data_IF_233331746611
#
_entry.id   IF_233331746611
#
_cell.length_a   1.000
_cell.length_b   1.000
_cell.length_c   1.000
_cell.angle_alpha   90.00
_cell.angle_beta   90.00
_cell.angle_gamma   90.00
#
_symmetry.space_group_name_H-M   'P 1'
#
loop_
_entity.id
_entity.type
_entity.pdbx_description
1 polymer ?
#
# COMPACT_ATOMS: atom_id res chain seq x y z
N UNK A 1 -21.12 -42.66 -19.02
CA UNK A 1 -19.95 -42.14 -18.04
C UNK A 1 -18.99 -40.86 -18.24
N UNK A 2 -19.39 -40.07 -19.72
CA UNK A 2 -18.18 -39.33 -19.78
C UNK A 2 -18.81 -37.58 -19.07
N UNK A 3 -19.73 -37.47 -19.07
CA UNK A 3 -20.38 -36.07 -18.55
C UNK A 3 -19.74 -35.54 -17.00
N UNK A 4 -19.94 -36.29 -16.06
CA UNK A 4 -19.80 -35.93 -15.02
C UNK A 4 -18.08 -36.03 -14.49
N UNK A 5 -17.28 -36.12 -15.54
CA UNK A 5 -15.88 -35.59 -15.02
C UNK A 5 -16.03 -34.05 -15.92
N UNK A 6 -15.95 -33.79 -16.72
CA UNK A 6 -16.42 -32.29 -17.45
C UNK A 6 -16.96 -31.43 -15.99
N UNK A 7 -18.07 -31.94 -15.37
CA UNK A 7 -18.66 -30.91 -14.32
C UNK A 7 -17.43 -30.54 -13.13
N UNK A 8 -16.69 -31.69 -12.89
CA UNK A 8 -16.03 -31.94 -11.57
C UNK A 8 -14.60 -30.86 -11.57
N UNK A 9 -14.37 -30.63 -12.90
CA UNK A 9 -13.23 -29.59 -13.43
C UNK A 9 -13.48 -28.57 -13.48
N UNK A 10 -14.52 -27.86 -13.92
CA UNK A 10 -15.31 -26.40 -13.82
C UNK A 10 -15.53 -26.51 -12.45
N UNK A 11 -16.05 -27.16 -11.57
CA UNK A 11 -15.52 -26.51 -10.28
C UNK A 11 -14.84 -26.30 -9.15
N UNK A 12 -13.79 -27.08 -9.45
CA UNK A 12 -12.15 -27.06 -9.29
C UNK A 12 -11.46 -25.18 -9.88
N UNK A 13 -12.00 -24.75 -10.89
CA UNK A 13 -11.50 -23.89 -11.50
C UNK A 13 -12.21 -22.35 -10.77
N UNK A 14 -13.36 -22.95 -10.23
CA UNK A 14 -14.24 -21.62 -9.75
C UNK A 14 -13.47 -21.60 -8.50
N UNK A 15 -13.70 -22.42 -7.49
CA UNK A 15 -12.61 -22.40 -5.93
C UNK A 15 -11.45 -21.57 -6.02
N UNK A 16 -10.76 -21.48 -7.31
CA UNK A 16 -9.08 -20.84 -7.18
C UNK A 16 -9.21 -19.56 -7.43
N UNK A 17 -10.54 -19.25 -7.82
CA UNK A 17 -10.92 -17.85 -8.31
C UNK A 17 -10.92 -16.82 -7.16
N UNK A 18 -12.11 -17.68 -6.06
CA UNK A 18 -12.22 -17.01 -4.97
C UNK A 18 -11.57 -16.44 -3.89
N UNK A 19 -9.83 -17.12 -3.64
CA UNK A 19 -9.13 -16.90 -2.84
C UNK A 19 -8.14 -15.84 -2.64
N UNK A 20 -8.53 -15.13 -4.55
CA UNK A 20 -7.66 -14.20 -4.81
C UNK A 20 -8.05 -12.55 -3.84
N UNK A 21 -9.69 -13.10 -4.02
CA UNK A 21 -10.44 -11.46 -3.78
C UNK A 21 -10.56 -10.96 -2.10
N UNK A 22 -10.07 -12.44 -1.46
CA UNK A 22 -10.40 -12.28 -0.32
C UNK A 22 -9.71 -11.79 0.44
N UNK A 23 -8.11 -11.53 0.28
CA UNK A 23 -6.88 -11.13 0.41
C UNK A 23 -7.08 -9.48 0.37
N UNK A 24 -7.35 -9.03 -0.72
CA UNK A 24 -7.82 -7.70 -1.17
C UNK A 24 -8.81 -7.00 -0.13
N UNK A 25 -10.00 -7.80 0.53
CA UNK A 25 -10.98 -7.19 1.43
C UNK A 25 -10.29 -7.50 2.53
N UNK A 26 -9.19 -8.23 3.33
CA UNK A 26 -8.96 -8.26 4.55
C UNK A 26 -7.91 -7.17 4.67
N UNK A 27 -7.13 -7.18 3.48
CA UNK A 27 -5.71 -5.65 3.39
C UNK A 27 -6.37 -4.57 4.11
N UNK A 28 -7.94 -4.38 2.87
CA UNK A 28 -8.11 -3.06 3.18
C UNK A 28 -9.11 -2.55 4.09
N UNK A 29 -9.58 -3.71 5.05
CA UNK A 29 -10.94 -3.45 6.19
C UNK A 29 -9.55 -3.43 7.53
N UNK A 30 -8.59 -3.80 7.45
CA UNK A 30 -7.47 -3.96 8.31
C UNK A 30 -6.82 -2.20 8.39
N UNK A 31 -6.79 -2.04 6.88
CA UNK A 31 -6.04 -0.45 6.81
C UNK A 31 -6.90 0.56 6.90
N UNK A 32 -8.24 0.36 6.70
CA UNK A 32 -8.90 1.54 7.48
C UNK A 32 -9.31 1.39 8.43
N UNK A 33 -9.25 0.41 9.39
CA UNK A 33 -9.43 0.35 10.81
C UNK A 33 -8.29 0.73 11.91
N UNK A 34 -6.80 1.00 11.10
CA UNK A 34 -5.82 1.62 11.34
C UNK A 34 -5.80 3.58 11.46
N UNK A 35 -6.62 4.18 10.44
CA UNK A 35 -7.00 5.18 10.42
C UNK A 35 -7.52 5.55 11.94
N UNK A 36 -8.40 4.99 11.92
CA UNK A 36 -9.21 5.46 13.55
C UNK A 36 -8.30 5.69 15.11
N UNK A 37 -6.56 5.17 14.73
CA UNK A 37 -6.19 5.57 16.00
C UNK A 37 -4.51 6.63 15.19
N UNK A 38 -5.35 7.81 14.25
CA UNK A 38 -4.80 8.59 14.24
C UNK A 38 -4.74 9.61 15.09
N UNK A 39 -4.28 10.22 16.30
CA UNK A 39 -4.23 12.06 16.21
C UNK A 39 -3.89 12.69 15.67
N UNK A 40 -4.56 13.92 15.19
CA UNK A 40 -4.17 15.12 14.77
C UNK A 40 -4.39 16.34 15.45
N UNK A 41 -4.30 16.22 16.83
CA UNK A 41 -4.49 17.19 17.82
C UNK A 41 -3.27 18.36 17.99
N UNK A 42 -2.17 18.08 17.77
CA UNK A 42 -1.15 18.47 18.13
C UNK A 42 0.46 18.35 16.10
N UNK A 43 -0.15 17.83 15.67
CA UNK A 43 0.38 17.60 14.31
C UNK A 43 0.58 16.10 14.68
N UNK A 44 1.20 15.15 13.21
CA UNK A 44 1.03 13.85 13.54
C UNK A 44 2.40 13.13 13.46
N UNK A 45 2.54 11.61 14.15
CA UNK A 45 3.73 11.37 14.18
C UNK A 45 4.44 10.47 13.29
N UNK A 46 5.64 10.16 13.41
CA UNK A 46 6.06 9.82 11.99
C UNK A 46 5.17 7.92 12.18
N UNK A 47 4.63 7.17 12.90
CA UNK A 47 3.52 5.83 12.96
C UNK A 47 2.75 6.30 12.62
N UNK A 48 1.86 7.26 12.60
CA UNK A 48 0.40 8.10 11.87
C UNK A 48 0.77 8.35 10.29
N UNK A 49 2.07 9.13 10.25
CA UNK A 49 2.56 9.15 8.72
C UNK A 49 2.45 7.69 7.69
N UNK A 50 2.91 6.87 8.16
CA UNK A 50 3.19 5.55 7.96
C UNK A 50 1.71 5.41 7.85
N UNK A 51 1.04 5.40 8.93
CA UNK A 51 -0.15 4.45 8.52
C UNK A 51 -1.54 5.64 7.29
N UNK A 52 -1.30 6.64 7.54
CA UNK A 52 -1.21 7.60 6.33
C UNK A 52 -1.14 7.36 4.77
N UNK A 53 -0.07 7.27 4.78
CA UNK A 53 0.58 6.43 3.47
C UNK A 53 0.59 5.61 3.15
N UNK A 54 -0.09 4.21 3.51
CA UNK A 54 -0.06 3.28 3.21
C UNK A 54 -1.66 3.09 3.03
N UNK A 55 -2.76 3.91 3.41
CA UNK A 55 -3.69 4.28 2.84
C UNK A 55 -3.74 4.42 2.09
N UNK A 56 -2.98 5.71 1.71
CA UNK A 56 -2.89 6.50 0.24
C UNK A 56 -2.56 5.44 -0.99
N UNK A 57 -1.75 4.84 -0.79
CA UNK A 57 -1.12 3.77 -2.23
C UNK A 57 -1.84 2.98 -2.02
N UNK A 58 -2.74 2.40 -0.93
CA UNK A 58 -4.17 0.96 -1.16
C UNK A 58 -5.17 1.64 -2.15
N UNK A 59 -5.86 2.91 -1.62
CA UNK A 59 -6.48 3.98 -2.37
C UNK A 59 -6.18 4.11 -4.02
N UNK A 60 -5.07 4.44 -3.96
CA UNK A 60 -4.79 4.43 -5.56
C UNK A 60 -4.51 3.23 -6.31
N UNK A 61 -4.74 2.57 -5.28
CA UNK A 61 -4.41 0.90 -6.17
C UNK A 61 -3.14 0.39 -6.65
N UNK A 62 -2.09 1.42 -5.64
CA UNK A 62 -0.46 1.24 -6.09
C UNK A 62 0.24 -0.08 -5.09
N UNK A 63 -0.71 -0.34 -4.28
CA UNK A 63 -0.07 -1.66 -2.81
C UNK A 63 0.11 -2.72 -3.74
N UNK A 64 -0.12 -3.52 -4.94
CA UNK A 64 0.25 -3.86 -5.70
C UNK A 64 1.98 -4.35 -6.51
N UNK A 65 2.56 -2.55 -6.16
CA UNK A 65 3.85 -2.41 -6.98
C UNK A 65 4.31 -1.99 -6.10
N UNK A 66 4.55 -1.75 -4.76
CA UNK A 66 5.26 -1.29 -3.68
C UNK A 66 4.88 -2.55 -2.42
N UNK A 67 6.07 -2.42 -1.84
CA UNK A 67 6.26 -3.12 -0.39
C UNK A 67 5.75 -2.31 0.61
N UNK A 68 4.30 -2.74 1.38
CA UNK A 68 3.85 -1.39 2.54
C UNK A 68 4.58 -2.11 3.83
N UNK A 69 5.34 -2.93 3.59
CA UNK A 69 5.28 -3.86 5.35
C UNK A 69 6.33 -2.86 5.80
N UNK A 70 7.55 -2.10 5.68
CA UNK A 70 8.37 -1.55 6.09
C UNK A 70 8.90 -0.31 5.00
N UNK A 71 8.43 0.99 5.10
CA UNK A 71 8.70 1.78 4.77
C UNK A 71 10.01 2.78 5.34
N UNK A 72 10.55 3.18 4.69
CA UNK A 72 11.41 4.17 5.24
C UNK A 72 10.34 5.62 5.36
N UNK A 73 10.67 6.41 6.71
CA UNK A 73 10.75 7.51 6.60
C UNK A 73 11.99 8.55 7.24
N UNK A 74 11.76 9.40 6.09
CA UNK A 74 12.88 10.54 6.55
C UNK A 74 11.92 11.81 6.62
N UNK A 75 12.86 12.76 7.54
CA UNK A 75 12.19 13.88 8.37
C UNK A 75 13.29 15.03 7.83
N UNK A 76 12.57 15.32 7.51
CA UNK A 76 13.71 17.00 6.83
C UNK A 76 14.19 17.19 5.56
N UNK A 77 13.24 15.83 5.03
CA UNK A 77 13.54 16.13 3.07
C UNK A 77 13.77 17.53 2.30
N UNK A 78 12.96 17.18 1.10
CA UNK A 78 12.83 18.73 0.72
C UNK A 78 11.88 20.07 1.07
N UNK A 79 11.24 19.38 2.51
CA UNK A 79 10.65 20.30 3.12
C UNK A 79 10.44 19.78 4.93
N UNK A 80 11.11 20.19 5.45
CA UNK A 80 11.03 20.34 7.40
C UNK A 80 9.40 20.37 7.62
N UNK A 81 8.78 20.44 6.62
CA UNK A 81 7.23 20.18 7.12
C UNK A 81 6.01 18.95 6.65
N UNK A 82 7.11 18.50 6.11
CA UNK A 82 6.64 17.00 5.25
C UNK A 82 7.11 15.61 6.28
N UNK A 83 6.41 14.73 6.56
CA UNK A 83 6.92 13.40 6.38
C UNK A 83 6.93 12.81 4.97
N UNK A 84 8.21 12.15 4.50
CA UNK A 84 8.41 11.72 3.43
C UNK A 84 8.52 10.11 3.75
N UNK A 85 7.44 9.60 3.32
CA UNK A 85 7.56 8.08 3.58
C UNK A 85 7.66 7.09 2.25
N UNK A 86 8.69 6.83 2.56
CA UNK A 86 8.94 5.78 1.51
C UNK A 86 8.56 4.55 1.00
N UNK A 87 8.26 3.48 -0.08
CA UNK A 87 8.20 2.52 0.27
C UNK A 87 8.60 2.06 -1.23
N UNK A 88 9.37 0.63 -0.63
CA UNK A 88 10.34 0.05 -1.88
C UNK A 88 9.37 -0.66 -2.83
N UNK A 89 9.77 -0.60 -4.35
CA UNK A 89 9.39 -1.28 -5.20
C UNK A 89 9.67 -3.04 -5.20
N UNK A 90 8.07 -3.51 -5.48
CA UNK A 90 8.16 -5.33 -5.40
C UNK A 90 9.25 -6.01 -6.01
N UNK A 91 10.05 -6.47 -6.17
CA UNK A 91 10.70 -7.21 -7.26
C UNK A 91 10.90 -7.24 -8.37
N UNK A 92 9.51 -7.68 -8.94
CA UNK A 92 9.32 -7.31 -10.69
C UNK A 92 9.01 -6.17 -11.13
N UNK A 93 8.60 -4.86 -9.98
CA UNK A 93 8.78 -4.02 -10.73
C UNK A 93 10.45 -3.26 -10.92
N UNK A 94 11.05 -4.13 -9.69
CA UNK A 94 12.42 -3.43 -9.82
C UNK A 94 13.42 -3.89 -10.83
N UNK A 95 13.15 -5.09 -11.03
CA UNK A 95 13.74 -5.81 -12.28
C UNK A 95 13.34 -5.45 -13.67
N UNK A 96 11.99 -4.58 -13.93
CA UNK A 96 11.77 -3.78 -14.78
C UNK A 96 12.24 -2.53 -14.94
N UNK A 97 12.43 -1.85 -14.00
CA UNK A 97 12.64 -0.09 -14.12
C UNK A 97 14.29 -0.14 -12.92
N UNK A 98 14.53 -0.76 -12.51
CA UNK A 98 15.65 -0.69 -11.17
C UNK A 98 15.25 -0.56 -9.92
N UNK A 99 15.77 -0.23 -9.06
CA UNK A 99 15.77 0.01 -7.72
C UNK A 99 14.55 1.31 -7.66
N UNK A 100 13.68 1.04 -7.43
CA UNK A 100 12.54 2.35 -7.75
C UNK A 100 11.47 2.43 -6.19
N UNK A 101 11.38 3.87 -5.62
CA UNK A 101 10.63 3.88 -4.72
C UNK A 101 9.57 4.59 -5.02
N UNK A 102 8.72 4.24 -4.21
CA UNK A 102 7.39 5.14 -4.21
C UNK A 102 7.45 5.91 -3.13
N UNK A 103 7.25 7.19 -2.86
CA UNK A 103 6.87 8.10 -1.73
C UNK A 103 6.08 8.93 -1.84
N UNK A 104 5.27 8.83 -0.66
CA UNK A 104 4.34 9.74 -0.22
C UNK A 104 4.65 11.36 0.72
N UNK A 105 4.09 11.80 0.75
CA UNK A 105 4.61 13.46 0.91
C UNK A 105 3.13 13.85 1.84
N UNK A 106 3.47 13.75 2.97
CA UNK A 106 2.41 13.79 4.27
C UNK A 106 2.53 15.59 5.33
N UNK A 107 1.84 15.96 5.30
CA UNK A 107 2.00 17.28 5.99
C UNK A 107 1.55 16.87 7.60
N UNK A 108 2.95 17.57 8.39
CA UNK A 108 3.25 16.82 9.78
C UNK A 108 2.11 17.49 10.52
N UNK A 109 1.44 18.81 10.53
CA UNK A 109 0.22 18.88 11.17
C UNK A 109 -0.69 18.96 10.99
N UNK A 110 -1.55 18.72 9.71
CA UNK A 110 -2.34 17.82 9.40
C UNK A 110 -2.75 16.35 8.50
N UNK A 111 -1.63 15.55 8.89
CA UNK A 111 -1.57 14.79 8.43
C UNK A 111 -2.47 14.57 6.52
N UNK A 112 -2.44 15.79 6.06
CA UNK A 112 -2.94 15.77 4.91
C UNK A 112 -1.93 15.15 4.03
N UNK A 113 -2.11 14.23 2.91
CA UNK A 113 -1.20 13.83 1.71
C UNK A 113 -1.23 14.96 1.02
N UNK A 114 0.03 15.46 0.80
CA UNK A 114 0.46 16.62 -0.45
C UNK A 114 0.59 16.27 -1.44
N UNK A 115 0.83 14.86 -2.20
CA UNK A 115 1.16 14.25 -3.62
C UNK A 115 1.93 13.02 -2.77
N UNK A 116 2.74 12.62 -4.39
CA UNK A 116 3.68 11.50 -4.21
C UNK A 116 4.17 11.59 -5.73
N UNK A 117 5.84 11.12 -5.11
CA UNK A 117 6.32 10.60 -6.41
C UNK A 117 7.69 9.18 -6.66
N UNK A 118 7.54 9.09 -7.88
CA UNK A 118 8.40 8.20 -7.83
C UNK A 118 10.05 8.62 -8.02
N UNK A 119 10.94 7.85 -7.04
CA UNK A 119 12.68 8.38 -7.86
C UNK A 119 13.48 6.85 -7.63
N UNK A 120 13.97 7.16 -9.29
CA UNK A 120 14.91 5.77 -9.14
C UNK A 120 16.63 6.24 -8.46
N UNK A 121 17.17 5.38 -8.05
CA UNK A 121 18.35 5.11 -7.73
C UNK A 121 19.43 4.50 -8.79
#
# INVERSE_FOLDING_TARGET
MKLKLITLILSLFLLNAGCAMANKASDYKYYKASMNTVNYSDGISKEEAIIIARNSMIEDGDAKDFNLANPTVESGGLNDELWDVEFKARLWLEATRGIFFGTVYIDKKTGQVKGGGGSDL
#
